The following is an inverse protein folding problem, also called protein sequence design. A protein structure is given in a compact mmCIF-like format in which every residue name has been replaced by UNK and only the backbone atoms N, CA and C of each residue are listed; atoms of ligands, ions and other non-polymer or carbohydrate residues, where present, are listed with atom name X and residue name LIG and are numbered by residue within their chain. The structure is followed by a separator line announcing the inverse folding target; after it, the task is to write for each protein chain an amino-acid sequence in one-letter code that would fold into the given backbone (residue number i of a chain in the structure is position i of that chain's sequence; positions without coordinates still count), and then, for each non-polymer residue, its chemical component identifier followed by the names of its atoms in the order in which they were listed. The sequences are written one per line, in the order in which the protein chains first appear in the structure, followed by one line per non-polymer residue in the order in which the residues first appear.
data_IF_504872525150
#
_entry.id   IF_504872525150
#
_cell.length_a   1.000
_cell.length_b   1.000
_cell.length_c   1.000
_cell.angle_alpha   90.00
_cell.angle_beta   90.00
_cell.angle_gamma   90.00
#
_symmetry.space_group_name_H-M   'P 1'
#
loop_
_entity.id
_entity.type
_entity.pdbx_description
1 polymer ?
#
# COMPACT_ATOMS: atom_id res chain seq x y z
N UNK A 1 27.52 15.90 -72.91
CA UNK A 1 28.72 15.80 -73.51
C UNK A 1 29.33 16.32 -71.63
N UNK A 2 30.50 15.22 -71.41
CA UNK A 2 31.49 15.72 -70.59
C UNK A 2 31.52 15.82 -69.41
N UNK A 3 31.47 15.36 -68.46
CA UNK A 3 33.31 14.94 -67.74
C UNK A 3 33.72 16.08 -67.05
N UNK A 4 33.67 16.22 -65.54
CA UNK A 4 35.32 15.67 -64.79
C UNK A 4 35.18 15.90 -64.03
N UNK A 5 35.56 15.06 -62.41
CA UNK A 5 36.26 14.68 -61.62
C UNK A 5 36.73 15.57 -60.15
N UNK A 6 36.66 15.27 -59.80
CA UNK A 6 37.26 15.41 -58.56
C UNK A 6 39.48 15.94 -58.36
N UNK A 7 39.49 16.58 -57.28
CA UNK A 7 39.88 15.95 -55.91
C UNK A 7 39.50 16.16 -54.45
N UNK A 8 40.26 15.26 -53.43
CA UNK A 8 39.86 15.66 -52.20
C UNK A 8 41.10 16.54 -51.48
N UNK A 9 40.88 17.53 -50.74
CA UNK A 9 42.18 17.67 -49.75
C UNK A 9 41.70 17.67 -48.32
N UNK A 10 41.95 16.79 -47.15
CA UNK A 10 41.76 17.01 -46.17
C UNK A 10 42.48 18.45 -45.11
N UNK A 11 41.74 18.65 -43.91
CA UNK A 11 42.61 18.88 -42.68
C UNK A 11 41.37 19.20 -41.23
N UNK A 12 41.84 18.37 -40.61
CA UNK A 12 41.87 18.40 -39.69
C UNK A 12 42.10 19.84 -38.88
N UNK A 13 41.75 19.89 -37.37
CA UNK A 13 40.55 20.36 -36.41
C UNK A 13 41.11 21.93 -36.00
N UNK A 14 39.73 22.47 -34.93
CA UNK A 14 39.97 23.42 -33.84
C UNK A 14 38.37 23.53 -33.83
N UNK A 15 38.08 23.23 -32.52
CA UNK A 15 37.45 23.89 -31.39
C UNK A 15 36.17 24.14 -30.83
N UNK A 16 35.86 23.74 -30.11
CA UNK A 16 34.97 23.74 -29.34
C UNK A 16 33.75 24.65 -29.12
N UNK A 17 32.25 24.18 -29.36
CA UNK A 17 31.07 24.98 -29.13
C UNK A 17 30.42 24.21 -28.05
N UNK A 18 30.58 24.03 -26.73
CA UNK A 18 29.78 23.51 -25.70
C UNK A 18 28.10 23.51 -25.81
N UNK A 19 27.35 23.16 -25.85
CA UNK A 19 26.04 23.43 -25.31
C UNK A 19 25.36 22.74 -24.82
N UNK A 20 24.95 23.43 -23.91
CA UNK A 20 24.75 22.58 -22.22
C UNK A 20 23.30 21.88 -22.16
N UNK A 21 23.39 20.67 -21.74
CA UNK A 21 21.54 20.15 -21.31
C UNK A 21 20.79 19.62 -21.94
N UNK A 22 21.13 18.43 -22.56
CA UNK A 22 19.96 17.16 -22.80
C UNK A 22 20.22 16.23 -21.58
N UNK A 23 18.71 15.99 -20.86
CA UNK A 23 18.48 15.56 -19.91
C UNK A 23 18.39 13.82 -20.10
N UNK A 24 19.65 13.51 -19.25
CA UNK A 24 19.68 11.85 -19.38
C UNK A 24 18.05 11.59 -18.51
N UNK A 25 17.79 10.20 -19.65
CA UNK A 25 16.59 9.94 -18.86
C UNK A 25 16.86 8.57 -17.38
N UNK A 26 15.96 8.84 -16.80
CA UNK A 26 15.78 8.42 -15.50
C UNK A 26 15.83 6.80 -15.03
N UNK A 27 16.61 6.11 -15.70
CA UNK A 27 17.08 5.15 -15.32
C UNK A 27 17.58 4.57 -13.90
N UNK A 28 17.08 4.49 -12.78
CA UNK A 28 17.19 4.26 -11.46
C UNK A 28 16.15 4.52 -10.55
N UNK A 29 15.35 3.30 -10.20
CA UNK A 29 15.07 2.82 -9.12
C UNK A 29 13.94 1.85 -8.82
N UNK A 30 14.83 0.38 -8.80
CA UNK A 30 14.43 -0.69 -8.21
C UNK A 30 15.11 -1.38 -7.54
N UNK A 31 16.77 -0.63 -7.35
CA UNK A 31 17.39 -0.60 -6.26
C UNK A 31 17.21 -0.63 -4.49
N UNK A 32 15.91 0.42 -4.51
CA UNK A 32 16.46 1.08 -3.18
C UNK A 32 15.91 0.42 -2.05
N UNK A 33 15.34 -0.86 -1.95
CA UNK A 33 14.47 -1.62 -1.47
C UNK A 33 15.34 -2.85 -0.37
N UNK A 34 16.08 -3.18 -0.96
CA UNK A 34 17.45 -4.57 -0.19
C UNK A 34 18.35 -3.46 0.73
N UNK A 35 18.59 -2.65 0.56
CA UNK A 35 19.79 -2.00 0.88
C UNK A 35 19.23 -1.43 2.30
N UNK A 36 18.29 -1.08 2.78
CA UNK A 36 17.73 -0.18 3.69
C UNK A 36 17.76 -0.71 5.01
N UNK A 37 17.73 -2.15 5.34
CA UNK A 37 17.86 -3.18 6.35
C UNK A 37 19.32 -3.21 6.81
N UNK A 38 20.36 -2.75 6.08
CA UNK A 38 21.51 -2.53 6.75
C UNK A 38 21.99 -1.43 8.03
N UNK A 39 20.75 -0.42 7.58
CA UNK A 39 20.71 0.53 8.41
C UNK A 39 20.14 0.26 10.21
N UNK A 40 20.76 1.27 10.83
CA UNK A 40 19.59 0.91 12.44
C UNK A 40 18.36 1.91 11.79
N UNK A 41 17.24 1.05 12.45
CA UNK A 41 15.78 1.91 12.37
C UNK A 41 15.57 3.55 13.00
N UNK A 42 15.01 3.94 12.36
CA UNK A 42 14.67 5.64 12.64
C UNK A 42 13.45 5.63 13.99
N UNK A 43 12.64 4.71 13.96
CA UNK A 43 11.52 4.21 14.64
C UNK A 43 11.51 2.83 15.37
N UNK A 44 11.52 2.34 16.33
CA UNK A 44 12.00 0.91 16.95
C UNK A 44 10.70 1.07 17.95
N UNK A 45 9.85 -0.32 17.99
CA UNK A 45 8.96 -0.14 18.49
C UNK A 45 8.52 -1.97 19.17
N UNK A 46 9.20 -2.06 20.62
CA UNK A 46 9.72 -2.68 21.13
C UNK A 46 8.59 -3.73 22.16
N UNK A 47 8.55 -4.21 21.53
CA UNK A 47 6.85 -5.16 23.01
C UNK A 47 5.75 -4.12 23.48
N UNK A 48 5.44 -3.31 22.31
CA UNK A 48 3.92 -2.73 22.84
C UNK A 48 3.32 -3.50 22.93
N UNK A 49 2.69 -3.17 24.36
CA UNK A 49 1.14 -3.33 24.71
C UNK A 49 -0.14 -2.54 25.48
N UNK A 50 -0.78 -2.59 25.19
CA UNK A 50 -2.09 -1.51 25.09
C UNK A 50 -3.21 -1.97 25.53
N UNK A 51 -3.62 -1.77 27.30
CA UNK A 51 -4.68 -2.34 28.06
C UNK A 51 -5.26 -0.85 28.02
N UNK A 52 -7.06 -1.17 27.88
CA UNK A 52 -7.63 0.21 28.37
C UNK A 52 -8.63 -1.09 29.29
N UNK A 53 -8.50 -0.92 30.50
CA UNK A 53 -9.27 -1.65 31.87
C UNK A 53 -9.37 -2.79 31.15
N UNK A 54 -10.19 -3.61 30.98
CA UNK A 54 -10.12 -5.11 30.45
C UNK A 54 -9.89 -5.57 29.27
N UNK A 55 -10.26 -4.73 27.93
CA UNK A 55 -9.59 -4.83 27.04
C UNK A 55 -8.53 -4.52 26.14
N UNK A 56 -7.69 -5.85 26.13
CA UNK A 56 -6.51 -5.22 25.03
C UNK A 56 -6.56 -4.87 23.84
N UNK A 57 -6.21 -3.51 23.57
CA UNK A 57 -5.77 -3.10 22.30
C UNK A 57 -4.53 -3.21 21.30
N UNK A 58 -3.47 -3.42 21.64
CA UNK A 58 -2.57 -3.84 21.18
C UNK A 58 -1.37 -4.92 22.26
N UNK A 59 -1.35 -6.00 21.23
CA UNK A 59 -0.85 -7.17 21.78
C UNK A 59 1.18 -7.24 21.21
N UNK A 60 1.78 -7.08 22.22
CA UNK A 60 3.21 -7.98 22.04
C UNK A 60 3.35 -7.20 20.73
N UNK A 61 3.72 -5.87 20.53
CA UNK A 61 4.05 -5.16 19.03
C UNK A 61 5.20 -4.91 18.68
N UNK A 62 5.91 -5.53 17.93
CA UNK A 62 7.53 -5.01 17.40
C UNK A 62 7.31 -4.66 16.08
N UNK A 63 7.90 -2.98 15.31
CA UNK A 63 8.09 -2.93 14.33
C UNK A 63 9.13 -1.89 14.61
N UNK A 64 10.15 -1.99 13.39
CA UNK A 64 11.14 -1.34 12.42
C UNK A 64 10.75 -0.74 11.61
N UNK A 65 11.04 0.88 11.85
CA UNK A 65 10.57 1.76 10.10
C UNK A 65 11.89 2.25 9.80
N UNK A 66 12.25 2.20 9.30
CA UNK A 66 14.20 2.83 8.25
C UNK A 66 13.87 4.33 7.75
N UNK A 67 15.36 5.07 8.36
CA UNK A 67 15.32 6.26 7.52
C UNK A 67 14.36 6.34 6.09
N UNK A 68 13.47 7.66 5.61
CA UNK A 68 13.01 7.72 4.58
C UNK A 68 11.92 6.55 4.15
N UNK A 69 11.74 5.71 5.04
CA UNK A 69 10.72 4.74 4.48
C UNK A 69 9.48 4.83 4.85
N UNK A 70 8.44 4.52 3.95
CA UNK A 70 6.67 4.88 4.03
C UNK A 70 6.09 3.19 4.49
N UNK A 71 6.11 3.70 5.50
CA UNK A 71 5.11 2.49 6.10
C UNK A 71 3.72 2.52 6.37
N UNK A 72 2.73 1.87 5.86
CA UNK A 72 1.31 2.02 5.71
C UNK A 72 0.61 0.64 6.75
N UNK A 73 0.22 1.13 8.15
CA UNK A 73 -0.75 0.34 8.91
C UNK A 73 -2.05 0.14 8.43
N UNK A 74 -2.26 -1.14 8.24
CA UNK A 74 -3.14 -1.62 7.29
C UNK A 74 -4.18 -2.57 8.22
N UNK A 75 -5.69 -2.93 8.07
CA UNK A 75 -6.43 -3.57 8.99
C UNK A 75 -7.37 -3.05 9.23
N UNK A 76 -8.60 -4.20 9.88
CA UNK A 76 -10.09 -4.08 9.50
C UNK A 76 -10.58 -2.74 11.43
N UNK A 77 -11.31 -2.28 11.43
CA UNK A 77 -11.79 -0.80 12.39
C UNK A 77 -11.54 -1.63 13.21
N UNK A 78 -10.75 -0.78 14.56
CA UNK A 78 -10.99 -1.29 15.64
C UNK A 78 -9.91 -2.26 16.32
N UNK A 79 -8.95 -2.64 14.89
CA UNK A 79 -7.55 -3.63 15.40
C UNK A 79 -6.26 -3.10 15.74
N UNK A 80 -6.16 -1.83 15.82
CA UNK A 80 -5.43 -1.11 17.28
C UNK A 80 -4.43 -0.35 16.38
N UNK A 81 -4.15 0.37 14.81
CA UNK A 81 -3.99 1.21 14.01
C UNK A 81 -3.48 2.69 14.83
N UNK A 82 -4.82 3.28 14.81
CA UNK A 82 -4.84 4.32 15.40
C UNK A 82 -4.01 4.59 16.99
N UNK A 83 -4.20 3.59 17.58
CA UNK A 83 -4.28 3.28 19.08
C UNK A 83 -2.44 3.56 19.28
N UNK A 84 -1.78 2.69 17.87
CA UNK A 84 -0.47 2.62 18.25
C UNK A 84 0.22 3.87 17.55
N UNK A 85 -0.76 4.37 16.37
CA UNK A 85 0.29 5.68 16.01
C UNK A 85 0.06 6.65 16.92
N UNK A 86 -1.13 6.98 17.95
CA UNK A 86 -0.96 7.76 18.71
C UNK A 86 0.13 7.15 20.02
N UNK A 87 0.66 6.31 19.97
CA UNK A 87 1.46 5.80 20.99
C UNK A 87 2.83 6.24 20.59
N UNK A 88 3.22 6.37 19.30
CA UNK A 88 4.10 6.85 18.85
C UNK A 88 4.22 8.33 18.90
N UNK A 89 3.18 8.85 18.48
CA UNK A 89 3.24 10.73 19.31
C UNK A 89 3.23 10.69 20.01
N UNK A 90 2.93 10.12 21.18
CA UNK A 90 2.89 10.54 22.56
C UNK A 90 1.52 10.96 22.98
N UNK A 91 0.63 10.53 22.23
CA UNK A 91 -0.72 11.29 22.39
C UNK A 91 -1.51 10.34 23.74
N UNK A 92 -1.13 9.24 23.17
CA UNK A 92 -1.56 7.67 24.00
C UNK A 92 -0.27 7.21 24.51
N UNK A 93 -0.42 6.47 26.47
CA UNK A 93 1.11 6.13 26.94
C UNK A 93 0.26 4.28 26.69
N UNK A 94 1.91 3.84 26.27
CA UNK A 94 1.98 2.03 25.86
C UNK A 94 1.34 1.83 27.77
N UNK A 95 0.78 0.65 27.98
CA UNK A 95 0.56 -0.35 29.36
C UNK A 95 2.56 -1.22 29.11
N UNK A 96 2.76 -1.41 28.38
CA UNK A 96 4.23 -2.04 28.19
C UNK A 96 4.51 -1.89 27.05
N UNK A 97 5.98 -1.82 27.35
CA UNK A 97 7.14 -2.14 25.77
C UNK A 97 7.92 -0.60 25.72
N UNK A 98 8.85 -0.70 24.69
CA UNK A 98 9.36 0.99 24.43
C UNK A 98 9.07 1.01 22.57
N UNK A 99 8.91 2.67 23.03
CA UNK A 99 9.40 3.09 21.64
C UNK A 99 10.59 3.91 21.96
N UNK A 100 11.10 3.94 20.37
CA UNK A 100 13.08 4.50 20.43
C UNK A 100 12.56 5.41 19.00
N UNK A 101 13.17 6.37 19.43
CA UNK A 101 13.10 7.13 17.92
C UNK A 101 14.69 7.90 17.84
N UNK A 102 15.11 7.62 16.44
CA UNK A 102 16.81 7.83 15.96
C UNK A 102 17.28 7.49 17.25
N UNK A 103 17.16 6.19 17.96
CA UNK A 103 18.06 5.44 18.69
C UNK A 103 17.73 6.07 20.30
N UNK A 104 16.87 7.12 20.40
CA UNK A 104 16.16 7.54 21.94
C UNK A 104 15.24 6.94 22.15
N UNK A 105 14.66 6.44 23.51
CA UNK A 105 13.67 6.26 24.37
C UNK A 105 12.96 7.21 24.62
N UNK A 106 11.71 7.19 23.44
CA UNK A 106 10.76 8.37 23.58
C UNK A 106 9.47 8.00 24.62
N UNK A 107 9.20 6.75 24.91
CA UNK A 107 8.61 5.70 25.67
C UNK A 107 7.59 6.78 26.46
N UNK A 108 7.84 7.70 27.60
CA UNK A 108 7.25 8.26 28.35
C UNK A 108 7.55 9.55 28.33
N UNK A 109 8.21 10.42 26.94
CA UNK A 109 8.20 11.99 26.70
C UNK A 109 6.85 12.01 25.90
N UNK A 110 6.78 13.27 26.16
CA UNK A 110 5.22 13.92 26.36
C UNK A 110 5.59 14.26 24.63
N UNK A 111 4.14 14.47 23.60
CA UNK A 111 4.39 15.17 22.26
C UNK A 111 5.24 16.25 22.26
N UNK A 112 5.14 17.49 22.71
CA UNK A 112 6.04 17.88 22.66
C UNK A 112 7.81 18.20 22.35
N UNK A 113 7.84 16.96 23.15
CA UNK A 113 9.63 16.54 23.30
C UNK A 113 10.00 15.01 22.39
N UNK A 114 8.94 14.72 21.22
CA UNK A 114 9.12 13.79 20.53
C UNK A 114 9.18 14.84 18.78
N UNK A 115 10.43 14.41 18.09
CA UNK A 115 10.54 14.33 16.58
C UNK A 115 9.43 14.18 15.78
N UNK A 116 8.07 14.45 15.55
CA UNK A 116 7.39 14.13 14.41
C UNK A 116 6.36 15.52 13.70
N UNK A 117 5.74 15.29 12.78
CA UNK A 117 4.96 16.23 12.38
C UNK A 117 3.32 15.27 12.39
N UNK A 118 1.96 15.94 12.63
CA UNK A 118 0.96 15.00 12.66
C UNK A 118 0.10 15.48 11.58
N UNK A 119 -0.92 14.66 10.49
CA UNK A 119 -1.96 14.95 10.17
C UNK A 119 -3.44 14.19 10.41
N UNK A 120 -3.95 14.75 11.13
CA UNK A 120 -5.12 13.89 11.77
C UNK A 120 -6.16 13.72 10.76
N UNK A 121 -6.85 12.44 10.96
CA UNK A 121 -8.07 11.95 10.24
C UNK A 121 -9.07 13.70 10.09
N UNK A 122 -9.69 14.48 10.65
CA UNK A 122 -10.33 15.81 10.40
C UNK A 122 -9.18 16.71 9.74
N UNK A 123 -8.31 16.77 9.60
CA UNK A 123 -6.99 18.11 9.41
C UNK A 123 -6.60 18.40 10.85
N UNK A 124 -7.92 18.67 11.32
CA UNK A 124 -7.23 19.57 12.88
C UNK A 124 -6.99 20.93 12.59
N UNK A 125 -7.09 22.04 11.73
CA UNK A 125 -6.84 22.91 11.38
C UNK A 125 -7.86 24.08 12.16
N UNK A 126 -6.99 25.08 13.08
CA UNK A 126 -7.67 25.86 13.55
C UNK A 126 -8.41 26.37 12.81
N UNK A 127 -9.95 26.88 13.20
CA UNK A 127 -10.60 27.54 12.35
C UNK A 127 -10.80 28.88 11.88
N UNK A 128 -10.16 29.53 13.06
CA UNK A 128 -9.67 30.87 13.44
C UNK A 128 -8.57 31.37 12.85
N UNK A 129 -7.92 30.44 11.99
CA UNK A 129 -6.26 31.09 11.79
C UNK A 129 -6.54 30.96 10.09
N UNK A 130 -5.37 31.88 9.63
CA UNK A 130 -5.50 31.18 8.00
C UNK A 130 -4.53 30.14 7.88
N UNK A 131 -4.72 29.86 6.27
CA UNK A 131 -3.44 29.11 5.85
C UNK A 131 -2.29 28.78 5.96
N UNK A 132 -1.44 30.16 5.86
CA UNK A 132 -0.37 30.91 6.61
C UNK A 132 -0.29 30.79 8.30
N UNK A 133 -1.68 31.04 8.91
CA UNK A 133 -1.02 31.21 10.19
C UNK A 133 -1.17 30.14 10.89
N UNK A 134 -1.88 29.10 10.18
CA UNK A 134 -2.10 27.66 10.37
C UNK A 134 -0.58 26.49 9.94
N UNK A 135 -0.03 27.31 9.28
CA UNK A 135 1.21 26.39 8.80
C UNK A 135 2.42 26.80 9.68
N UNK A 136 2.25 28.33 10.39
CA UNK A 136 3.41 29.32 10.90
C UNK A 136 3.37 28.80 12.39
N UNK A 137 2.33 28.19 12.84
CA UNK A 137 1.54 28.29 14.23
C UNK A 137 2.70 27.26 15.14
N UNK A 138 3.46 26.30 14.75
CA UNK A 138 4.54 25.34 15.13
C UNK A 138 5.78 26.97 15.37
N UNK A 139 5.68 27.10 14.24
CA UNK A 139 7.57 27.87 14.12
C UNK A 139 7.19 29.12 15.47
N UNK A 140 6.01 29.78 15.22
CA UNK A 140 5.83 30.98 16.20
C UNK A 140 5.93 30.11 17.63
N UNK A 141 5.60 29.24 18.24
CA UNK A 141 5.54 28.47 19.25
C UNK A 141 6.76 28.23 19.76
N UNK A 142 7.82 28.16 18.97
CA UNK A 142 9.41 27.68 18.97
C UNK A 142 10.09 29.12 18.47
N UNK A 143 9.39 30.76 18.82
CA UNK A 143 9.97 31.65 18.74
C UNK A 143 10.99 31.99 17.41
N UNK A 144 10.67 31.48 16.61
CA UNK A 144 11.33 31.80 15.33
C UNK A 144 11.25 32.66 14.93
N UNK A 145 12.40 33.52 14.29
CA UNK A 145 12.40 34.90 13.82
C UNK A 145 11.70 35.30 12.47
N UNK A 146 10.28 36.23 12.79
CA UNK A 146 9.80 36.27 11.60
C UNK A 146 9.68 36.35 10.38
N UNK A 147 11.03 36.93 10.02
CA UNK A 147 11.16 36.45 8.34
C UNK A 147 11.79 35.03 8.30
N UNK A 148 12.34 33.93 8.90
CA UNK A 148 12.50 32.91 8.25
C UNK A 148 11.15 32.33 8.64
N UNK A 149 10.26 32.78 9.16
CA UNK A 149 8.85 32.11 9.18
C UNK A 149 8.26 32.36 7.98
N UNK A 150 8.05 33.29 7.58
CA UNK A 150 7.34 34.11 6.52
C UNK A 150 7.63 33.54 5.13
N UNK A 151 9.60 33.03 4.86
CA UNK A 151 9.88 31.99 4.10
C UNK A 151 9.67 30.91 3.93
N UNK A 152 9.72 30.37 5.16
CA UNK A 152 9.25 28.56 5.50
C UNK A 152 7.78 28.66 5.05
N UNK A 153 7.23 29.33 5.33
CA UNK A 153 5.58 29.26 4.88
C UNK A 153 5.37 29.26 3.94
N UNK A 154 6.21 29.96 2.89
CA UNK A 154 5.63 30.16 1.52
C UNK A 154 6.31 29.27 0.93
N UNK A 155 7.38 28.93 1.34
CA UNK A 155 8.21 27.35 0.72
C UNK A 155 7.37 26.29 0.42
N UNK A 156 7.05 26.00 2.31
CA UNK A 156 5.75 25.24 2.43
C UNK A 156 4.09 24.83 1.35
N UNK A 157 3.81 26.58 1.45
CA UNK A 157 2.57 26.33 0.94
C UNK A 157 3.21 26.13 -0.78
N UNK A 158 3.92 26.45 -1.40
CA UNK A 158 4.07 26.29 -2.64
C UNK A 158 4.37 25.07 -3.25
N UNK A 159 5.10 24.10 -2.01
CA UNK A 159 5.40 22.78 -2.21
C UNK A 159 4.38 21.69 -2.23
N UNK A 160 3.06 22.09 -1.25
CA UNK A 160 2.16 21.60 -1.59
C UNK A 160 1.15 22.03 -2.75
N UNK A 161 1.47 22.95 -3.68
CA UNK A 161 0.02 23.94 -4.62
C UNK A 161 -0.64 24.50 -4.27
N UNK A 162 -0.01 25.41 -3.04
CA UNK A 162 -1.51 26.31 -2.81
C UNK A 162 -0.44 27.47 -2.50
N UNK A 163 0.57 28.11 -3.18
CA UNK A 163 0.96 29.71 -3.87
C UNK A 163 -0.06 30.52 -3.84
N UNK A 164 0.05 31.71 -3.03
CA UNK A 164 -1.34 32.56 -3.22
C UNK A 164 -2.16 32.32 -2.63
N UNK A 165 -2.67 31.05 -1.94
CA UNK A 165 -4.16 30.98 -1.10
C UNK A 165 -3.40 30.99 0.60
N UNK A 166 -2.76 31.52 0.88
CA UNK A 166 -2.27 31.43 2.51
C UNK A 166 -3.17 32.56 3.03
N UNK A 167 -3.83 33.36 2.76
CA UNK A 167 -5.11 34.32 3.34
C UNK A 167 -5.89 33.77 3.56
N UNK A 168 -6.51 32.50 3.18
CA UNK A 168 -8.10 31.67 3.10
C UNK A 168 -8.05 31.27 4.42
N UNK A 169 -8.87 31.05 4.84
CA UNK A 169 -9.43 29.87 6.28
C UNK A 169 -9.74 28.98 5.81
N UNK A 170 -10.09 28.01 6.89
CA UNK A 170 -10.38 26.61 6.47
C UNK A 170 -11.56 26.61 5.87
N UNK A 171 -12.62 27.48 5.92
CA UNK A 171 -14.05 26.98 5.88
C UNK A 171 -14.28 27.67 4.29
N UNK A 172 -12.90 28.62 3.57
CA UNK A 172 -13.00 28.94 2.40
C UNK A 172 -12.17 28.07 1.77
N UNK A 173 -11.82 26.64 1.99
CA UNK A 173 -11.14 25.90 1.38
C UNK A 173 -11.15 24.57 0.96
N UNK A 174 -11.05 23.91 0.17
CA UNK A 174 -11.86 22.35 -0.26
C UNK A 174 -11.30 21.35 0.78
N UNK A 175 -11.65 20.12 0.86
CA UNK A 175 -10.82 19.22 1.66
C UNK A 175 -9.50 18.39 1.50
N UNK A 176 -9.42 18.80 0.47
CA UNK A 176 -8.19 18.62 -0.44
C UNK A 176 -7.47 19.68 0.12
N UNK A 177 -7.33 20.63 -0.35
CA UNK A 177 -7.09 21.95 0.13
C UNK A 177 -6.48 22.33 1.53
N UNK A 178 -7.43 22.19 2.39
CA UNK A 178 -7.27 21.52 3.86
C UNK A 178 -6.37 20.48 4.15
N UNK A 179 -6.41 19.48 4.19
CA UNK A 179 -5.04 18.57 4.14
C UNK A 179 -4.10 19.02 3.65
N UNK A 180 -3.54 19.75 2.49
CA UNK A 180 -2.40 20.48 2.16
C UNK A 180 -2.18 21.34 2.82
N UNK A 181 -2.84 22.07 3.50
CA UNK A 181 -2.20 22.85 4.44
C UNK A 181 -1.94 22.17 5.62
N UNK A 182 -2.76 21.19 6.43
CA UNK A 182 -2.36 20.30 7.26
C UNK A 182 -0.91 19.45 7.26
N UNK A 183 -1.01 19.19 5.67
CA UNK A 183 0.48 18.59 5.69
C UNK A 183 1.75 19.84 6.13
N UNK A 184 1.56 20.79 5.35
CA UNK A 184 2.34 21.90 5.55
C UNK A 184 2.49 22.19 6.77
N UNK A 185 1.80 22.28 7.39
CA UNK A 185 2.25 22.37 9.06
C UNK A 185 2.39 21.35 9.80
N UNK A 186 2.49 19.87 9.31
CA UNK A 186 3.07 18.99 10.08
C UNK A 186 4.73 19.02 9.43
N UNK A 187 4.67 19.35 8.72
CA UNK A 187 6.01 19.67 7.78
C UNK A 187 7.17 21.06 8.54
N UNK A 188 5.96 21.83 8.81
CA UNK A 188 6.44 23.40 9.22
C UNK A 188 8.31 23.30 10.23
N UNK A 189 7.89 22.14 11.13
CA UNK A 189 9.02 21.67 12.29
C UNK A 189 10.50 21.27 11.09
N UNK A 190 10.51 20.93 10.31
CA UNK A 190 11.03 19.62 9.48
C UNK A 190 11.11 18.25 9.92
N UNK A 191 10.45 18.22 10.95
CA UNK A 191 10.36 16.57 11.53
C UNK A 191 10.96 15.58 10.80
N UNK A 192 11.38 15.00 11.78
CA UNK A 192 12.28 13.14 10.77
C UNK A 192 11.25 12.29 11.11
N UNK A 193 9.90 12.55 11.72
CA UNK A 193 8.61 11.26 11.53
C UNK A 193 7.66 12.04 10.82
N UNK A 194 7.16 11.44 10.17
CA UNK A 194 5.43 12.00 9.37
C UNK A 194 4.57 10.72 9.70
N UNK A 195 3.52 11.22 10.36
CA UNK A 195 2.35 10.30 11.25
C UNK A 195 1.32 11.13 10.50
N UNK A 196 0.81 9.93 9.40
CA UNK A 196 -0.94 10.45 9.00
C UNK A 196 -1.68 9.45 9.41
N UNK A 197 -2.82 9.56 10.06
CA UNK A 197 -4.11 8.76 10.57
C UNK A 197 -4.74 9.03 9.40
N UNK A 198 -5.33 8.44 8.77
CA UNK A 198 -6.61 8.47 7.58
C UNK A 198 -6.52 9.60 7.00
N UNK A 199 -5.05 9.87 6.37
CA UNK A 199 -5.23 11.43 5.64
C UNK A 199 -6.11 11.36 4.69
N UNK A 200 -6.85 10.68 3.58
CA UNK A 200 -7.52 10.85 2.48
C UNK A 200 -8.96 10.09 2.76
N UNK A 201 -9.08 9.62 4.25
CA UNK A 201 -10.61 8.92 4.40
C UNK A 201 -12.01 10.07 4.02
N UNK A 202 -11.55 11.23 4.18
CA UNK A 202 -13.00 11.98 4.17
C UNK A 202 -13.00 13.09 2.80
N UNK A 203 -12.29 12.58 1.57
CA UNK A 203 -12.37 12.92 0.36
C UNK A 203 -12.82 12.30 -0.81
N UNK A 204 -13.13 12.66 -2.06
CA UNK A 204 -14.07 11.75 -2.98
C UNK A 204 -12.64 11.22 -4.01
N UNK A 205 -13.23 10.15 -4.64
CA UNK A 205 -12.62 8.72 -4.89
C UNK A 205 -11.46 9.71 -6.19
N UNK A 206 -11.79 10.90 -6.82
CA UNK A 206 -10.87 11.83 -8.06
C UNK A 206 -9.52 12.32 -7.21
N UNK A 207 -10.21 13.20 -6.34
CA UNK A 207 -8.93 14.19 -5.10
C UNK A 207 -8.12 12.82 -4.67
N UNK A 208 -9.00 12.01 -3.88
CA UNK A 208 -7.98 11.20 -3.28
C UNK A 208 -6.88 10.23 -4.44
N UNK A 209 -6.97 9.35 -5.37
CA UNK A 209 -5.95 9.38 -6.53
C UNK A 209 -5.37 10.45 -6.65
N UNK A 210 -5.65 11.67 -7.03
CA UNK A 210 -4.53 12.66 -7.40
C UNK A 210 -3.76 12.90 -6.01
N UNK A 211 -3.98 12.85 -4.61
CA UNK A 211 -3.65 13.52 -3.39
C UNK A 211 -2.53 12.31 -2.77
N UNK A 212 -2.54 10.91 -3.52
CA UNK A 212 -2.08 9.49 -3.23
C UNK A 212 -0.97 9.72 -4.03
N UNK A 213 -0.63 10.12 -4.90
CA UNK A 213 0.40 10.47 -5.71
C UNK A 213 1.57 11.70 -5.02
N UNK A 214 0.58 12.46 -4.99
CA UNK A 214 1.53 13.78 -4.31
C UNK A 214 2.22 13.73 -3.12
N UNK A 215 1.18 13.23 -2.31
CA UNK A 215 1.95 12.59 -1.03
C UNK A 215 3.07 11.79 -0.77
N UNK A 216 3.02 10.58 -2.08
CA UNK A 216 3.83 10.05 -2.16
C UNK A 216 5.18 10.42 -3.04
N UNK A 217 5.03 11.07 -3.91
CA UNK A 217 5.72 12.29 -4.17
C UNK A 217 6.79 13.16 -3.57
N UNK A 218 6.14 13.49 -2.44
CA UNK A 218 6.43 14.90 -1.64
C UNK A 218 7.62 14.01 -0.57
N UNK A 219 6.79 12.92 0.15
CA UNK A 219 7.57 12.12 0.85
C UNK A 219 9.11 11.74 0.42
N UNK A 220 8.87 11.12 -1.14
CA UNK A 220 10.43 10.48 -1.34
C UNK A 220 11.43 11.90 -1.41
N UNK A 221 10.87 13.01 -2.40
CA UNK A 221 11.50 14.38 -2.37
C UNK A 221 12.53 14.62 -0.71
N UNK A 222 11.00 14.58 -0.11
CA UNK A 222 11.40 14.89 1.61
C UNK A 222 12.76 14.00 2.20
N UNK A 223 12.62 12.71 1.77
CA UNK A 223 13.67 11.84 2.24
C UNK A 223 12.72 11.58 3.82
N UNK A 224 11.70 11.54 4.06
CA UNK A 224 11.32 11.46 5.25
C UNK A 224 10.75 10.55 6.15
N UNK A 225 10.89 9.55 7.06
CA UNK A 225 10.06 8.81 7.76
C UNK A 225 9.04 8.39 7.92
N UNK A 226 7.40 8.13 7.13
CA UNK A 226 6.41 8.20 7.04
C UNK A 226 5.63 7.00 7.98
N UNK A 227 4.46 7.47 8.62
CA UNK A 227 4.05 6.33 9.37
C UNK A 227 2.81 6.86 8.77
N UNK A 228 1.82 5.80 7.72
CA UNK A 228 0.40 5.95 7.83
C UNK A 228 -0.55 4.92 8.53
N UNK A 229 -2.03 5.60 8.56
CA UNK A 229 -2.79 4.79 8.97
C UNK A 229 -3.87 4.87 7.61
N UNK A 230 -4.47 3.89 7.74
CA UNK A 230 -5.38 3.96 6.99
C UNK A 230 -6.06 2.79 6.74
N UNK A 231 -7.54 2.24 5.95
CA UNK A 231 -8.63 1.50 5.86
C UNK A 231 -8.81 0.61 4.64
N UNK A 232 -8.07 1.58 3.81
CA UNK A 232 -8.32 1.13 2.02
C UNK A 232 -6.98 0.89 1.79
N UNK A 233 -7.63 -0.39 1.06
CA UNK A 233 -6.09 -1.20 0.18
C UNK A 233 -4.85 -0.41 -0.76
N UNK A 234 -6.50 -0.17 -1.41
CA UNK A 234 -5.34 0.55 -2.71
C UNK A 234 -5.12 1.74 -2.44
N UNK A 235 -4.94 2.87 -0.84
CA UNK A 235 -4.05 3.16 -0.68
C UNK A 235 -3.19 2.55 0.30
N UNK A 236 -2.60 1.98 0.93
CA UNK A 236 -1.67 1.17 1.22
C UNK A 236 -1.04 0.47 0.08
N UNK A 237 -1.39 -0.15 -1.28
CA UNK A 237 -0.26 -1.43 -2.34
C UNK A 237 -0.06 -0.05 -2.92
N UNK A 238 -0.69 1.28 -2.89
CA UNK A 238 -0.03 2.36 -4.03
C UNK A 238 1.08 3.38 -3.68
N UNK A 239 1.11 3.68 -1.83
CA UNK A 239 2.05 4.30 -0.91
C UNK A 239 3.14 3.66 -0.69
N UNK A 240 2.66 2.87 0.47
CA UNK A 240 3.73 2.60 0.83
C UNK A 240 5.26 1.75 0.86
N UNK A 241 5.96 2.04 1.11
CA UNK A 241 7.29 0.53 0.52
C UNK A 241 7.17 -0.57 1.83
N UNK A 242 6.42 -0.66 3.13
CA UNK A 242 5.79 -1.69 3.41
C UNK A 242 4.26 -1.31 3.82
N UNK A 243 3.92 -2.63 4.76
CA UNK A 243 2.74 -2.52 4.33
C UNK A 243 2.91 -3.80 5.96
N UNK A 244 2.19 -2.47 6.99
CA UNK A 244 2.09 -4.06 8.39
C UNK A 244 0.39 -4.32 8.61
N UNK A 245 -0.14 -5.34 8.18
CA UNK A 245 -1.57 -5.98 7.90
C UNK A 245 -1.61 -5.98 9.52
N UNK A 246 -2.37 -5.44 10.46
CA UNK A 246 -2.99 -5.71 11.50
C UNK A 246 -4.43 -6.45 11.68
N UNK A 247 -4.67 -7.38 12.96
CA UNK A 247 -6.13 -7.75 13.30
C UNK A 247 -5.71 -7.51 14.74
N UNK A 248 -6.93 -7.58 15.23
CA UNK A 248 -7.52 -8.07 16.89
C UNK A 248 -5.89 -7.49 17.83
N UNK A 249 -4.98 -6.55 17.44
CA UNK A 249 -3.99 -6.03 18.08
C UNK A 249 -2.94 -6.40 18.14
N UNK A 250 -2.54 -7.40 16.92
CA UNK A 250 -1.54 -7.86 16.42
C UNK A 250 -0.94 -7.90 15.48
N UNK A 251 0.11 -7.90 14.94
CA UNK A 251 0.29 -8.06 13.40
C UNK A 251 0.49 -9.09 12.93
N UNK A 252 -0.52 -9.10 11.30
CA UNK A 252 -0.87 -10.42 11.28
C UNK A 252 0.50 -10.53 10.28
N UNK A 253 0.93 -9.73 9.21
CA UNK A 253 1.67 -9.68 8.24
C UNK A 253 2.64 -8.63 7.89
N UNK A 254 3.52 -8.27 7.62
CA UNK A 254 4.42 -7.01 7.38
C UNK A 254 5.47 -7.73 6.02
N UNK A 255 5.00 -7.14 5.17
CA UNK A 255 6.05 -7.29 3.81
C UNK A 255 5.85 -5.79 2.59
N UNK A 256 6.65 -6.38 1.42
CA UNK A 256 6.15 -5.31 0.70
C UNK A 256 4.54 -5.61 0.16
N UNK A 257 4.00 -4.57 -0.88
CA UNK A 257 3.03 -4.34 -1.19
C UNK A 257 2.52 -5.93 -2.25
N UNK A 258 3.60 -5.43 -3.06
CA UNK A 258 3.43 -6.96 -3.69
C UNK A 258 3.35 -8.57 -2.83
N UNK A 259 4.54 -8.37 -2.11
CA UNK A 259 4.53 -9.45 -0.66
C UNK A 259 3.21 -9.60 -0.29
N UNK A 260 2.86 -9.01 0.34
CA UNK A 260 1.70 -9.27 0.94
C UNK A 260 0.38 -9.60 0.09
N UNK A 261 0.56 -9.34 -1.07
CA UNK A 261 -0.78 -9.18 -1.74
C UNK A 261 -0.61 -10.72 -2.63
N UNK A 262 0.50 -11.18 -2.85
CA UNK A 262 0.70 -12.04 -3.54
C UNK A 262 0.99 -14.03 -2.28
N UNK A 263 1.67 -13.74 -1.72
CA UNK A 263 2.24 -14.10 -0.72
C UNK A 263 1.29 -14.27 0.68
N UNK A 264 -0.10 -13.82 0.87
CA UNK A 264 -0.73 -14.16 2.10
C UNK A 264 -0.04 -15.02 3.43
N UNK A 265 0.09 -14.60 4.46
CA UNK A 265 0.70 -15.77 5.49
C UNK A 265 -0.61 -16.65 5.87
N UNK A 266 -1.84 -15.72 6.00
CA UNK A 266 -2.88 -16.50 6.74
C UNK A 266 -4.40 -16.35 5.94
N UNK A 267 -4.83 -17.26 5.92
CA UNK A 267 -6.65 -16.93 5.32
C UNK A 267 -7.07 -15.69 6.00
N UNK A 268 -6.93 -15.24 7.11
CA UNK A 268 -7.26 -13.35 6.98
C UNK A 268 -6.63 -12.43 6.02
N UNK A 269 -5.09 -13.04 5.90
CA UNK A 269 -4.50 -11.60 4.70
C UNK A 269 -5.02 -12.15 4.15
N UNK A 270 -5.13 -13.13 3.44
CA UNK A 270 -5.48 -13.08 2.22
C UNK A 270 -6.74 -12.71 1.75
N UNK A 271 -7.90 -12.40 2.54
CA UNK A 271 -9.07 -11.85 2.53
C UNK A 271 -9.21 -10.87 2.82
N UNK A 272 -8.34 -10.14 3.78
CA UNK A 272 -8.58 -8.82 3.69
C UNK A 272 -7.61 -8.13 3.04
N UNK A 273 -6.68 -8.55 2.32
CA UNK A 273 -6.26 -7.72 0.80
C UNK A 273 -6.49 -8.51 -0.21
N UNK A 274 -7.61 -7.25 -0.75
CA UNK A 274 -8.12 -7.71 -2.35
C UNK A 274 -9.15 -8.82 -2.25
N UNK A 275 -9.55 -9.60 -3.00
CA UNK A 275 -10.16 -10.39 -3.22
C UNK A 275 -9.95 -11.87 -3.22
N UNK A 276 -10.54 -12.97 -2.60
CA UNK A 276 -9.37 -14.42 -2.72
C UNK A 276 -11.24 -15.28 -2.69
N UNK A 277 -10.59 -16.26 -3.58
CA UNK A 277 -11.43 -17.78 -3.35
C UNK A 277 -11.33 -18.37 -2.34
N UNK A 278 -12.09 -19.07 -1.55
CA UNK A 278 -11.57 -20.51 -0.70
C UNK A 278 -12.31 -21.39 -0.90
N UNK A 279 -11.57 -22.37 -0.81
CA UNK A 279 -12.32 -23.68 -1.23
C UNK A 279 -11.84 -24.69 0.09
N UNK A 280 -12.74 -25.42 0.61
CA UNK A 280 -12.74 -26.62 1.47
C UNK A 280 -11.74 -27.98 0.69
N UNK A 281 -10.72 -28.16 1.81
CA UNK A 281 -10.27 -29.27 0.54
C UNK A 281 -9.33 -30.53 1.89
N UNK A 282 -8.91 -31.05 1.19
CA UNK A 282 -7.79 -32.40 2.29
C UNK A 282 -6.72 -32.26 1.28
N UNK A 283 -5.59 -32.22 2.16
CA UNK A 283 -4.00 -33.05 1.27
C UNK A 283 -4.11 -34.23 1.05
N UNK A 284 -3.77 -34.57 -0.09
CA UNK A 284 -3.57 -35.96 -0.55
C UNK A 284 -2.15 -36.67 -0.50
N UNK A 285 -1.22 -35.52 -0.56
CA UNK A 285 0.38 -35.57 -1.07
C UNK A 285 0.63 -34.65 -0.78
N UNK A 286 2.25 -34.60 -1.01
CA UNK A 286 2.99 -33.14 -0.67
C UNK A 286 2.33 -31.81 -1.48
N UNK A 287 1.76 -32.65 -3.04
CA UNK A 287 1.84 -31.17 -3.89
C UNK A 287 0.38 -31.59 -4.00
N UNK A 288 -0.39 -32.29 -3.19
CA UNK A 288 -1.81 -32.65 -4.25
C UNK A 288 -3.00 -32.21 -2.89
N UNK A 289 -4.09 -31.12 -4.09
CA UNK A 289 -5.02 -31.36 -2.53
C UNK A 289 -6.22 -31.41 -3.26
N UNK A 290 -7.40 -32.81 -2.95
CA UNK A 290 -8.56 -32.71 -2.89
C UNK A 290 -9.75 -31.81 -2.53
N UNK A 291 -10.38 -31.42 -3.68
CA UNK A 291 -11.13 -30.31 -3.15
C UNK A 291 -12.54 -30.75 -4.05
N UNK A 292 -13.08 -31.08 -2.92
CA UNK A 292 -14.88 -31.58 -3.51
C UNK A 292 -14.45 -33.52 -4.47
N UNK A 293 -14.38 -33.47 -5.59
CA UNK A 293 -14.16 -34.62 -6.72
C UNK A 293 -12.89 -34.20 -7.48
N UNK A 294 -12.52 -32.98 -7.21
CA UNK A 294 -11.46 -32.37 -7.88
C UNK A 294 -10.12 -32.93 -6.91
N UNK A 295 -9.22 -33.00 -7.80
CA UNK A 295 -7.44 -33.68 -7.58
C UNK A 295 -6.65 -32.17 -8.07
N UNK A 296 -6.48 -31.40 -6.97
CA UNK A 296 -5.76 -30.25 -7.43
C UNK A 296 -4.31 -30.07 -7.58
N UNK A 297 -3.10 -29.70 -8.50
CA UNK A 297 -1.80 -30.06 -7.82
C UNK A 297 -1.73 -28.49 -7.11
N UNK A 298 -0.65 -28.45 -5.90
CA UNK A 298 -0.51 -27.36 -5.34
C UNK A 298 1.14 -27.31 -4.56
N UNK A 299 2.17 -27.36 -5.65
CA UNK A 299 3.60 -27.55 -5.08
C UNK A 299 3.89 -26.59 -4.29
N UNK A 300 2.90 -25.47 -3.78
CA UNK A 300 3.62 -24.61 -2.66
C UNK A 300 2.86 -25.05 -1.39
N UNK A 301 2.45 -26.30 -0.89
CA UNK A 301 1.85 -26.60 -0.13
C UNK A 301 3.02 -27.00 1.04
N UNK A 302 2.18 -26.46 2.17
CA UNK A 302 3.53 -27.44 3.10
C UNK A 302 2.49 -27.68 4.52
N UNK A 303 1.37 -28.30 4.10
CA UNK A 303 0.42 -28.95 5.00
C UNK A 303 0.55 -30.39 5.23
N UNK A 304 0.70 -31.31 5.84
CA UNK A 304 1.09 -32.79 5.81
C UNK A 304 -0.42 -33.38 5.40
N UNK A 305 0.11 -34.51 4.32
CA UNK A 305 -0.91 -35.36 3.83
C UNK A 305 -2.01 -35.66 4.88
N UNK A 306 -3.40 -35.58 4.79
CA UNK A 306 -4.52 -36.43 5.43
C UNK A 306 -5.17 -34.72 6.55
N UNK A 307 -4.65 -33.90 6.11
CA UNK A 307 -5.14 -32.47 7.17
C UNK A 307 -6.12 -31.94 5.79
N UNK A 308 -7.28 -31.42 7.09
CA UNK A 308 -7.72 -30.33 6.22
C UNK A 308 -7.32 -29.19 6.15
N UNK A 309 -7.69 -28.48 5.08
CA UNK A 309 -7.47 -27.33 4.45
C UNK A 309 -8.42 -26.31 3.72
N UNK A 310 -7.73 -24.72 4.01
CA UNK A 310 -8.55 -24.20 2.85
C UNK A 310 -7.64 -23.59 1.81
N UNK A 311 -8.06 -24.15 0.77
CA UNK A 311 -7.30 -23.73 -0.54
C UNK A 311 -7.64 -22.26 -1.22
N UNK A 312 -6.76 -21.09 -1.60
CA UNK A 312 -7.40 -20.13 -1.47
C UNK A 312 -6.68 -19.42 -3.17
N UNK A 313 -7.24 -18.93 -3.98
CA UNK A 313 -6.80 -18.85 -5.33
C UNK A 313 -7.44 -17.34 -5.39
N UNK A 314 -6.64 -16.35 -5.96
CA UNK A 314 -7.54 -15.04 -6.53
C UNK A 314 -8.51 -15.32 -7.65
N UNK A 315 -9.46 -14.63 -8.11
CA UNK A 315 -10.56 -14.22 -8.98
C UNK A 315 -9.59 -14.17 -10.64
N UNK A 316 -8.72 -13.08 -10.38
CA UNK A 316 -7.34 -12.83 -11.69
C UNK A 316 -6.76 -13.69 -12.24
N UNK A 317 -6.20 -14.46 -10.97
CA UNK A 317 -5.26 -15.56 -11.49
C UNK A 317 -5.87 -16.54 -12.18
N UNK A 318 -7.05 -17.10 -12.22
CA UNK A 318 -7.17 -18.12 -12.76
C UNK A 318 -7.47 -17.65 -14.87
N UNK A 319 -7.35 -18.66 -15.04
CA UNK A 319 -7.16 -18.65 -16.70
C UNK A 319 -8.42 -19.39 -17.13
N UNK A 320 -8.96 -18.53 -18.12
CA UNK A 320 -10.13 -19.08 -18.97
C UNK A 320 -9.49 -19.60 -20.20
N UNK A 321 -9.69 -21.10 -20.76
CA UNK A 321 -9.35 -21.94 -21.72
C UNK A 321 -10.36 -22.23 -22.86
N UNK A 322 -10.01 -21.58 -24.33
CA UNK A 322 -10.30 -21.82 -25.27
C UNK A 322 -10.52 -22.63 -25.71
N UNK A 323 -9.50 -23.11 -26.13
CA UNK A 323 -9.30 -24.62 -26.90
C UNK A 323 -8.64 -25.70 -26.36
N UNK A 324 -8.96 -26.78 -26.12
CA UNK A 324 -8.40 -28.07 -25.64
C UNK A 324 -6.92 -28.11 -25.72
N UNK A 325 -6.03 -28.44 -24.69
CA UNK A 325 -4.58 -27.86 -25.49
C UNK A 325 -4.64 -29.69 -25.89
N UNK A 326 -3.78 -30.21 -26.76
CA UNK A 326 -3.66 -31.33 -26.72
C UNK A 326 -2.04 -31.70 -25.91
N UNK A 327 -1.97 -31.18 -25.17
CA UNK A 327 -1.01 -31.23 -24.03
C UNK A 327 -2.38 -31.01 -22.73
N UNK A 328 -2.00 -31.87 -21.80
CA UNK A 328 -2.43 -31.63 -20.59
C UNK A 328 -2.46 -31.18 -19.98
N UNK A 329 -3.16 -29.83 -19.70
CA UNK A 329 -3.00 -28.79 -18.45
C UNK A 329 -3.63 -29.15 -17.18
N UNK A 330 -2.32 -28.89 -16.39
CA UNK A 330 -2.81 -29.10 -14.69
C UNK A 330 -4.03 -28.07 -14.17
N UNK A 331 -4.84 -29.04 -13.07
CA UNK A 331 -5.64 -27.73 -12.60
C UNK A 331 -6.79 -27.32 -13.94
N UNK A 332 -7.42 -28.21 -14.86
CA UNK A 332 -8.17 -27.90 -16.05
C UNK A 332 -9.91 -28.26 -15.12
N UNK A 333 -10.63 -27.48 -15.25
CA UNK A 333 -11.90 -27.81 -14.21
C UNK A 333 -13.07 -27.24 -15.23
N UNK A 334 -14.15 -27.81 -15.71
CA UNK A 334 -15.02 -27.02 -15.93
C UNK A 334 -15.92 -26.28 -15.49
N UNK A 335 -16.80 -25.27 -15.64
CA UNK A 335 -17.92 -24.43 -14.70
C UNK A 335 -18.86 -23.79 -15.55
N UNK A 336 -19.83 -23.92 -14.66
CA UNK A 336 -21.07 -23.44 -14.98
C UNK A 336 -20.97 -22.21 -14.48
N UNK A 337 -21.83 -21.19 -15.56
CA UNK A 337 -21.97 -19.43 -15.16
C UNK A 337 -22.93 -19.18 -14.13
N UNK A 338 -23.06 -18.69 -13.06
CA UNK A 338 -24.17 -18.55 -11.80
C UNK A 338 -24.40 -17.59 -12.46
N UNK A 339 -23.66 -16.32 -12.20
CA UNK A 339 -23.71 -15.04 -12.50
C UNK A 339 -22.72 -13.92 -13.27
N UNK A 340 -23.08 -12.74 -13.50
CA UNK A 340 -22.06 -11.80 -14.24
C UNK A 340 -22.20 -10.53 -13.60
N UNK A 341 -21.77 -9.87 -13.09
CA UNK A 341 -21.14 -8.57 -12.73
C UNK A 341 -20.31 -7.74 -13.89
N UNK A 342 -20.93 -6.78 -14.40
CA UNK A 342 -20.01 -5.76 -14.89
C UNK A 342 -19.41 -4.44 -14.01
N UNK A 343 -18.00 -4.57 -14.11
CA UNK A 343 -16.99 -3.86 -12.81
C UNK A 343 -16.22 -2.71 -14.18
N UNK A 344 -16.85 -2.18 -15.46
CA UNK A 344 -16.77 -1.33 -15.96
C UNK A 344 -15.14 -1.57 -16.79
N UNK A 345 -14.16 -1.96 -16.13
CA UNK A 345 -12.63 -2.23 -16.84
C UNK A 345 -12.86 -4.09 -17.23
N UNK A 346 -13.60 -4.87 -16.63
CA UNK A 346 -14.16 -6.02 -16.38
C UNK A 346 -15.40 -6.51 -16.20
N UNK A 347 -15.46 -8.41 -16.00
CA UNK A 347 -16.36 -8.55 -15.43
C UNK A 347 -15.73 -9.94 -14.68
N UNK A 348 -16.85 -10.01 -13.08
CA UNK A 348 -16.98 -10.76 -12.13
C UNK A 348 -17.99 -12.03 -12.75
N UNK A 349 -17.51 -13.12 -12.89
CA UNK A 349 -18.21 -14.25 -13.01
C UNK A 349 -18.21 -15.06 -11.83
N UNK A 350 -19.30 -15.50 -11.58
CA UNK A 350 -19.67 -16.59 -10.29
C UNK A 350 -19.69 -17.67 -10.54
N UNK A 351 -19.20 -18.67 -10.76
CA UNK A 351 -18.85 -20.07 -11.17
C UNK A 351 -19.18 -21.23 -10.01
N UNK A 352 -19.52 -22.04 -10.47
CA UNK A 352 -19.94 -23.34 -9.66
C UNK A 352 -18.63 -24.46 -10.68
N UNK A 353 -17.94 -25.14 -9.90
CA UNK A 353 -16.76 -26.21 -10.41
C UNK A 353 -17.97 -27.32 -10.75
N UNK A 354 -17.28 -27.99 -11.74
CA UNK A 354 -17.66 -29.82 -11.86
C UNK A 354 -16.67 -30.47 -10.96
N UNK A 355 -17.76 -30.73 -10.05
CA UNK A 355 -16.70 -31.91 -9.21
C UNK A 355 -17.08 -30.81 -7.68
N UNK A 356 -17.35 -29.99 -7.82
CA UNK A 356 -17.40 -29.20 -6.40
C UNK A 356 -18.49 -28.04 -6.15
N UNK A 357 -20.12 -28.40 -6.38
CA UNK A 357 -20.77 -27.62 -6.51
C UNK A 357 -21.09 -27.15 -5.21
N UNK A 358 -20.78 -27.31 -4.34
CA UNK A 358 -20.68 -26.57 -2.78
C UNK A 358 -20.43 -25.04 -2.07
N UNK A 359 -19.32 -24.83 -3.28
CA UNK A 359 -18.58 -23.80 -3.30
C UNK A 359 -18.33 -22.80 -4.23
N UNK A 360 -19.47 -21.75 -4.60
CA UNK A 360 -19.07 -20.86 -5.89
C UNK A 360 -17.61 -20.22 -5.53
N UNK A 361 -17.10 -19.97 -6.53
CA UNK A 361 -16.04 -19.61 -6.79
C UNK A 361 -16.54 -17.99 -8.05
N UNK A 362 -15.32 -16.73 -8.07
CA UNK A 362 -15.48 -15.71 -8.86
C UNK A 362 -14.51 -15.80 -9.56
N UNK A 363 -14.40 -15.55 -10.76
CA UNK A 363 -13.90 -15.42 -11.82
C UNK A 363 -13.45 -13.62 -11.84
N UNK A 364 -12.80 -13.22 -12.24
CA UNK A 364 -12.25 -12.06 -12.65
C UNK A 364 -11.55 -12.01 -14.63
N UNK A 365 -12.32 -11.93 -15.26
CA UNK A 365 -11.83 -11.11 -16.66
C UNK A 365 -11.83 -9.81 -17.32
N UNK A 366 -11.08 -9.43 -18.11
CA UNK A 366 -10.97 -8.06 -18.58
C UNK A 366 -11.86 -7.56 -19.80
N UNK A 367 -12.63 -6.63 -19.70
CA UNK A 367 -13.76 -6.71 -20.75
C UNK A 367 -13.35 -6.44 -22.03
N UNK A 368 -12.20 -6.67 -22.82
CA UNK A 368 -11.82 -6.99 -23.87
C UNK A 368 -11.91 -8.77 -24.20
N UNK A 369 -11.44 -9.35 -23.15
CA UNK A 369 -11.84 -10.93 -23.32
C UNK A 369 -13.21 -10.93 -22.62
N UNK A 370 -13.79 -10.71 -22.16
CA UNK A 370 -15.38 -11.05 -22.28
C UNK A 370 -15.79 -10.91 -23.03
N UNK A 371 -15.87 -9.47 -23.89
CA UNK A 371 -16.86 -9.62 -25.24
C UNK A 371 -15.98 -10.17 -26.51
N UNK A 372 -14.48 -10.88 -26.43
CA UNK A 372 -14.41 -11.58 -27.28
C UNK A 372 -14.72 -13.22 -27.30
N UNK A 373 -15.28 -14.11 -25.40
CA UNK A 373 -15.60 -14.37 -25.50
C UNK A 373 -17.11 -14.74 -25.65
N UNK A 374 -17.83 -14.09 -26.04
CA UNK A 374 -19.53 -13.23 -25.70
C UNK A 374 -20.26 -13.89 -24.16
N UNK A 375 -19.46 -13.20 -23.34
CA UNK A 375 -19.52 -13.24 -21.93
C UNK A 375 -21.29 -13.09 -21.44
N UNK A 376 -22.20 -12.25 -21.74
CA UNK A 376 -23.52 -12.21 -21.98
C UNK A 376 -24.48 -13.57 -22.40
N UNK A 377 -23.74 -14.82 -23.10
CA UNK A 377 -24.17 -15.67 -23.34
C UNK A 377 -23.99 -16.86 -22.86
N UNK A 378 -22.66 -16.98 -22.03
CA UNK A 378 -21.78 -17.70 -21.91
C UNK A 378 -22.70 -18.52 -20.59
N UNK A 379 -22.99 -20.03 -20.64
CA UNK A 379 -23.35 -20.82 -19.63
C UNK A 379 -22.53 -21.56 -19.03
N UNK A 380 -21.30 -21.95 -19.38
CA UNK A 380 -20.48 -23.02 -18.98
C UNK A 380 -18.98 -22.32 -19.74
N UNK A 381 -18.24 -22.63 -18.96
CA UNK A 381 -16.62 -22.68 -19.90
C UNK A 381 -15.77 -23.73 -18.91
N UNK A 382 -14.35 -23.47 -19.54
CA UNK A 382 -13.45 -24.66 -19.23
C UNK A 382 -12.40 -23.61 -18.65
N UNK A 383 -11.76 -23.36 -17.18
CA UNK A 383 -10.97 -22.62 -16.57
C UNK A 383 -9.56 -23.55 -16.06
N UNK A 384 -8.16 -23.00 -15.78
CA UNK A 384 -7.37 -23.54 -15.44
C UNK A 384 -7.16 -22.33 -13.87
N UNK A 385 -7.05 -23.51 -12.76
CA UNK A 385 -6.71 -22.79 -11.58
C UNK A 385 -4.74 -23.51 -11.34
N UNK A 386 -4.21 -22.25 -11.68
CA UNK A 386 -2.72 -22.24 -11.90
C UNK A 386 -2.13 -22.65 -10.73
N UNK A 387 -1.53 -24.16 -10.54
CA UNK A 387 -1.21 -24.68 -9.18
C UNK A 387 0.14 -23.81 -8.83
N UNK A 388 0.66 -22.89 -9.71
CA UNK A 388 1.46 -21.65 -8.67
C UNK A 388 1.15 -20.54 -8.10
N UNK A 389 -0.17 -20.52 -8.44
CA UNK A 389 -0.85 -19.17 -7.61
C UNK A 389 -1.90 -19.66 -6.35
N UNK A 390 -1.98 -21.49 -6.12
CA UNK A 390 -2.51 -21.77 -5.38
C UNK A 390 -1.91 -21.56 -3.72
N UNK A 391 -2.58 -20.98 -2.88
CA UNK A 391 -1.93 -21.30 -1.47
C UNK A 391 -3.01 -22.35 -1.09
N UNK A 392 -2.48 -22.71 -0.02
CA UNK A 392 -3.15 -23.59 1.37
C UNK A 392 -2.88 -23.45 2.29
N UNK A 393 -3.98 -23.17 2.75
CA UNK A 393 -3.76 -23.13 4.79
C UNK A 393 -4.41 -24.10 5.23
N UNK A 394 -3.68 -24.57 6.51
CA UNK A 394 -4.46 -25.53 7.58
C UNK A 394 -5.59 -24.63 8.03
N UNK A 395 -6.96 -25.81 7.59
CA UNK A 395 -8.26 -25.27 8.65
C UNK A 395 -7.59 -25.35 9.82
N UNK A 396 -8.15 -24.02 10.53
CA UNK A 396 -8.17 -23.70 11.68
C UNK A 396 -9.22 -24.59 12.54
N UNK A 397 -9.20 -25.66 13.24
CA UNK A 397 -10.56 -26.15 13.76
C UNK A 397 -11.08 -25.08 14.83
N UNK A 398 -12.50 -25.22 15.21
CA UNK A 398 -13.42 -24.43 15.44
C UNK A 398 -13.41 -24.06 16.25
#
# INVERSE_FOLDING_TARGET
MTFSEQPAIANTPSDTDTVPGVATPLTQTVTAAADRTTQAPYLRIENVRKTFGKFVALKDIYLDVYPGEFVCLLGPSGCGKTTLLRIIAGLEQQTQGRVLQGGKDVSHLPPSMRDFGIVFQSYALFPNLSAIQNVAYGLQNQKVPKAQIETRVSELLDMVGLGGMGHKYPAQLSGGQQQRVALARALALSPGLLLLDEPLSALDAQVRIRLRAEITDLQRRLGITTVMVTHDQAEALAMADRIVVMDKGYIAQVGTPHSVYQHPTSPFVANFIGVMNFLDGVVEADDTVRCGNILLTAPHNTVPPGQAVVIALRPEDMRVIDTPSATPVPNQVKAEVLGREFLGAGYRLDLTLEGNARQPIALEISANRARAMGVESLTALTIQLPPEMIRVFPKENP
#
